data_IF_184056143494
#
_entry.id   IF_184056143494
#
_cell.length_a   1.000
_cell.length_b   1.000
_cell.length_c   1.000
_cell.angle_alpha   90.00
_cell.angle_beta   90.00
_cell.angle_gamma   90.00
#
_symmetry.space_group_name_H-M   'P 1'
#
loop_
_entity.id
_entity.type
_entity.pdbx_description
1 polymer ?
#
# COMPACT_ATOMS: atom_id res chain seq x y z
N UNK A 1 -14.63 15.11 1.53
CA UNK A 1 -13.37 15.32 0.47
C UNK A 1 -13.31 14.13 0.33
N UNK A 2 -13.56 13.04 -0.92
CA UNK A 2 -13.44 12.09 -1.68
C UNK A 2 -12.36 11.66 -1.51
N UNK A 3 -11.96 10.41 -1.17
CA UNK A 3 -10.53 9.97 -1.52
C UNK A 3 -10.61 8.65 -1.91
N UNK A 4 -9.59 8.55 -2.97
CA UNK A 4 -9.80 7.15 -3.81
C UNK A 4 -8.11 6.60 -3.07
N UNK A 5 -8.72 5.10 -3.23
CA UNK A 5 -7.21 4.30 -3.50
C UNK A 5 -7.04 4.72 -4.08
N UNK A 6 -5.10 4.21 -4.02
CA UNK A 6 -3.83 4.29 -5.42
C UNK A 6 -4.32 3.04 -5.68
N UNK A 7 -3.86 2.83 -6.67
CA UNK A 7 -3.63 1.24 -7.39
C UNK A 7 -2.62 0.78 -6.86
N UNK A 8 -2.52 -0.61 -6.39
CA UNK A 8 -1.34 -1.56 -5.73
C UNK A 8 -1.32 -2.53 -6.77
N UNK A 9 0.22 -2.01 -6.80
CA UNK A 9 1.28 -2.87 -7.68
C UNK A 9 1.89 -4.33 -6.74
N UNK A 10 1.72 -5.68 -7.75
CA UNK A 10 2.85 -6.62 -6.83
C UNK A 10 1.99 -6.88 -5.67
N UNK A 11 2.93 -7.15 -4.96
CA UNK A 11 2.46 -7.33 -2.53
C UNK A 11 1.20 -7.37 -2.86
N UNK A 12 0.29 -7.59 -2.25
CA UNK A 12 -1.21 -6.85 -1.66
C UNK A 12 -1.42 -7.12 -0.13
N UNK A 13 -0.59 -7.73 0.82
CA UNK A 13 -0.37 -7.75 2.41
C UNK A 13 0.59 -6.59 2.65
N UNK A 14 -0.12 -6.06 3.58
CA UNK A 14 0.88 -4.96 4.18
C UNK A 14 0.92 -5.43 5.77
N UNK A 15 0.70 -6.62 6.58
CA UNK A 15 1.13 -7.07 7.83
C UNK A 15 1.23 -8.43 7.74
N UNK A 16 1.95 -8.81 8.52
CA UNK A 16 1.93 -10.41 8.66
C UNK A 16 2.00 -10.57 10.22
N UNK A 17 1.12 -11.81 10.77
CA UNK A 17 1.58 -12.30 11.89
C UNK A 17 2.98 -12.78 12.22
N UNK A 18 4.16 -12.75 13.58
CA UNK A 18 5.28 -12.81 13.13
C UNK A 18 5.47 -14.91 12.68
N UNK A 19 4.64 -15.28 13.05
CA UNK A 19 5.03 -17.00 12.44
C UNK A 19 4.76 -17.06 10.91
N UNK A 20 4.27 -15.80 10.15
CA UNK A 20 4.01 -15.76 8.28
C UNK A 20 2.91 -16.52 7.83
N UNK A 21 2.38 -16.87 8.93
CA UNK A 21 1.20 -17.60 8.30
C UNK A 21 -0.22 -17.14 7.56
N UNK A 22 -0.99 -15.96 8.70
CA UNK A 22 -1.45 -15.18 8.63
C UNK A 22 -0.91 -13.82 8.14
N UNK A 23 -1.66 -13.24 7.47
CA UNK A 23 -1.36 -11.78 6.16
C UNK A 23 -2.45 -11.25 6.08
N UNK A 24 -2.72 -9.85 6.40
CA UNK A 24 -3.56 -8.71 6.21
C UNK A 24 -3.39 -7.80 5.62
N UNK A 25 -3.97 -6.81 4.39
CA UNK A 25 -3.66 -5.27 4.02
C UNK A 25 -4.32 -4.16 5.06
N UNK A 26 -3.42 -3.99 6.16
CA UNK A 26 -4.07 -2.81 6.84
C UNK A 26 -3.29 -1.59 6.56
N UNK A 27 -3.20 -1.04 5.62
CA UNK A 27 -2.01 -0.11 5.47
C UNK A 27 -2.24 0.04 4.10
N UNK A 28 -2.69 1.81 4.10
CA UNK A 28 -3.66 1.98 2.43
C UNK A 28 -3.69 3.49 2.40
N UNK A 29 -2.73 3.78 1.13
CA UNK A 29 -2.45 4.78 1.08
C UNK A 29 -3.83 5.47 -0.01
N UNK A 30 -4.67 6.28 0.36
CA UNK A 30 -5.89 7.45 -0.07
C UNK A 30 -5.32 8.95 -0.03
N UNK A 31 -5.67 9.25 -1.42
CA UNK A 31 -5.83 10.54 -2.01
C UNK A 31 -6.61 11.04 -2.53
N UNK A 32 -6.73 12.56 -2.87
CA UNK A 32 -7.79 13.02 -3.63
C UNK A 32 -8.01 12.61 -4.96
N UNK A 33 -9.23 13.10 -5.43
CA UNK A 33 -8.88 12.63 -6.82
C UNK A 33 -8.27 13.87 -7.92
N UNK A 34 -8.18 15.41 -7.10
CA UNK A 34 -7.41 16.41 -7.79
C UNK A 34 -5.91 15.38 -7.84
N UNK A 35 -5.33 15.13 -7.06
CA UNK A 35 -3.94 14.41 -7.38
C UNK A 35 -3.77 13.07 -7.58
N UNK A 36 -4.86 12.52 -7.98
CA UNK A 36 -4.45 11.25 -9.23
C UNK A 36 -4.63 12.06 -10.94
N UNK A 37 -5.36 12.91 -10.66
CA UNK A 37 -5.82 13.86 -11.92
C UNK A 37 -4.08 14.26 -12.34
N UNK A 38 -3.61 15.09 -11.73
CA UNK A 38 -1.97 16.03 -11.61
C UNK A 38 -1.37 14.35 -12.16
N UNK A 39 -1.20 13.63 -11.26
CA UNK A 39 -0.33 12.44 -10.90
C UNK A 39 -1.04 11.00 -11.46
N UNK A 40 -1.44 10.62 -12.93
CA UNK A 40 -1.61 9.77 -13.43
C UNK A 40 -1.40 8.83 -13.42
N UNK A 41 -0.10 8.63 -13.12
CA UNK A 41 0.81 6.69 -13.33
C UNK A 41 0.92 6.44 -11.89
N UNK A 42 0.31 7.11 -10.73
CA UNK A 42 0.63 6.86 -9.44
C UNK A 42 0.08 5.18 -9.03
N UNK A 43 1.30 4.87 -7.95
CA UNK A 43 1.07 3.35 -7.58
C UNK A 43 1.26 3.27 -6.41
N UNK A 44 0.88 2.31 -5.60
CA UNK A 44 1.04 2.09 -4.17
C UNK A 44 2.06 0.52 -4.83
N UNK A 45 3.69 0.51 -4.17
CA UNK A 45 4.25 -1.00 -3.95
C UNK A 45 4.30 -1.46 -2.85
N UNK A 46 4.32 -2.38 -2.14
CA UNK A 46 4.67 -2.94 -0.75
C UNK A 46 5.71 -3.55 -1.23
N UNK A 47 6.28 -3.27 -0.33
CA UNK A 47 7.93 -3.67 -0.23
C UNK A 47 8.36 -5.02 0.64
N UNK A 48 9.56 -5.35 0.70
CA UNK A 48 9.87 -6.96 1.38
C UNK A 48 9.62 -6.00 2.87
N UNK A 49 9.41 -6.71 3.72
CA UNK A 49 9.12 -7.33 5.01
C UNK A 49 10.60 -6.91 5.62
N UNK A 50 11.27 -6.30 6.95
CA UNK A 50 12.07 -5.96 6.92
C UNK A 50 12.21 -7.03 8.59
N UNK A 51 12.61 -6.02 9.26
CA UNK A 51 12.25 -6.53 10.88
C UNK A 51 10.79 -6.36 11.28
N UNK A 52 10.39 -5.50 10.94
CA UNK A 52 8.69 -5.54 11.81
C UNK A 52 7.50 -6.73 10.98
N UNK A 53 6.13 -6.65 11.78
CA UNK A 53 5.57 -7.18 11.18
C UNK A 53 4.67 -6.29 10.08
N UNK A 54 5.48 -5.59 9.97
CA UNK A 54 4.61 -4.41 8.83
C UNK A 54 5.17 -4.43 7.33
N UNK A 55 4.75 -4.35 6.46
CA UNK A 55 5.70 -4.24 5.27
C UNK A 55 5.85 -2.63 4.69
N UNK A 56 7.19 -2.37 4.34
CA UNK A 56 6.96 -0.33 3.88
C UNK A 56 6.02 -0.68 2.82
N UNK A 57 5.16 0.31 2.62
CA UNK A 57 4.69 0.82 1.32
C UNK A 57 5.31 2.16 0.53
N UNK A 58 5.86 2.41 -0.61
CA UNK A 58 6.45 2.86 -1.49
C UNK A 58 5.18 3.38 -2.50
N UNK A 59 5.33 4.69 -2.48
CA UNK A 59 4.05 5.60 -3.26
C UNK A 59 5.21 5.99 -4.48
N UNK A 60 4.73 5.69 -5.64
CA UNK A 60 5.64 5.84 -6.92
C UNK A 60 4.80 6.25 -8.19
#
# INVERSE_FOLDING_TARGET
MELEEVPIIGKKYTWYKPNGRVKSRLDIILVTKEWLLEWSSISQKVLKRSVSDLCPILLQ
#
